data_IF_078766362164
#
_entry.id   IF_078766362164
#
_cell.length_a   1.000
_cell.length_b   1.000
_cell.length_c   1.000
_cell.angle_alpha   90.00
_cell.angle_beta   90.00
_cell.angle_gamma   90.00
#
_symmetry.space_group_name_H-M   'P 1'
#
loop_
_entity.id
_entity.type
_entity.pdbx_description
1 polymer ?
#
# COMPACT_ATOMS: atom_id res chain seq x y z
N UNK A 1 3.87 -8.93 -19.90
CA UNK A 1 4.12 -9.69 -18.54
C UNK A 1 5.57 -9.31 -18.05
N UNK A 2 5.77 -8.93 -16.61
CA UNK A 2 6.61 -8.48 -16.46
C UNK A 2 7.56 -9.88 -16.21
N UNK A 3 8.92 -9.23 -16.72
CA UNK A 3 9.77 -10.82 -16.49
C UNK A 3 10.34 -10.87 -14.89
N UNK A 4 10.42 -11.80 -14.34
CA UNK A 4 11.64 -12.32 -13.19
C UNK A 4 13.10 -11.69 -12.99
N UNK A 5 13.47 -11.34 -14.48
CA UNK A 5 15.12 -10.15 -14.15
C UNK A 5 14.56 -9.51 -14.41
N UNK A 6 13.11 -8.32 -14.86
CA UNK A 6 13.22 -6.94 -14.21
C UNK A 6 12.99 -6.51 -12.88
N UNK A 7 12.27 -7.67 -12.40
CA UNK A 7 12.15 -7.32 -10.81
C UNK A 7 13.61 -7.71 -10.16
N UNK A 8 14.11 -8.93 -10.50
CA UNK A 8 15.42 -8.94 -9.80
C UNK A 8 16.47 -7.86 -9.93
N UNK A 9 16.40 -7.70 -11.03
CA UNK A 9 17.33 -5.97 -10.95
C UNK A 9 16.80 -4.82 -10.31
N UNK A 10 15.51 -4.28 -10.05
CA UNK A 10 14.96 -3.68 -9.26
C UNK A 10 15.80 -3.84 -7.85
N UNK A 11 15.26 -5.19 -7.20
CA UNK A 11 15.90 -5.59 -5.96
C UNK A 11 16.83 -5.96 -5.42
N UNK A 12 18.18 -6.32 -6.64
CA UNK A 12 19.55 -5.77 -6.79
C UNK A 12 20.05 -4.14 -6.47
N UNK A 13 19.59 -3.25 -6.88
CA UNK A 13 20.06 -1.45 -6.68
C UNK A 13 19.86 -1.95 -4.72
N UNK A 14 18.98 -2.64 -3.95
CA UNK A 14 18.52 -2.28 -2.76
C UNK A 14 19.98 -3.10 -2.37
N UNK A 15 20.87 -4.04 -2.54
CA UNK A 15 21.78 -4.59 -2.27
C UNK A 15 22.65 -3.63 -1.52
N UNK A 16 23.19 -4.46 -0.14
CA UNK A 16 23.99 -3.34 0.32
C UNK A 16 23.99 -1.87 0.74
N UNK A 17 22.55 -1.29 0.11
CA UNK A 17 22.29 0.09 0.13
C UNK A 17 22.78 0.78 1.59
N UNK A 18 22.81 0.17 2.42
CA UNK A 18 22.89 0.77 3.92
C UNK A 18 24.18 0.60 4.10
N UNK A 19 25.63 0.52 3.47
CA UNK A 19 27.01 0.47 3.93
C UNK A 19 27.46 1.88 3.03
N UNK A 20 26.75 2.53 1.70
CA UNK A 20 26.75 3.46 1.04
C UNK A 20 26.98 4.98 2.04
N UNK A 21 27.80 5.72 1.35
CA UNK A 21 27.36 7.23 1.86
C UNK A 21 26.12 7.87 1.83
N UNK A 22 25.90 8.46 2.29
CA UNK A 22 24.33 9.25 2.29
C UNK A 22 23.55 9.52 0.63
N UNK A 23 24.91 10.56 0.51
CA UNK A 23 24.61 10.80 -1.29
C UNK A 23 24.45 9.65 -2.16
N UNK A 24 25.36 8.90 -2.34
CA UNK A 24 25.08 7.36 -3.34
C UNK A 24 24.13 6.67 -2.76
N UNK A 25 23.88 6.24 -1.81
CA UNK A 25 22.72 5.94 -0.90
C UNK A 25 21.28 6.66 -1.99
N UNK A 26 20.84 7.70 -1.56
CA UNK A 26 20.28 8.42 -2.21
C UNK A 26 19.96 8.42 -3.88
N UNK A 27 21.06 8.90 -4.54
CA UNK A 27 21.27 8.32 -6.19
C UNK A 27 20.50 6.85 -6.22
N UNK A 28 21.08 6.00 -5.13
CA UNK A 28 20.80 4.37 -5.49
C UNK A 28 19.16 4.68 -5.40
N UNK A 29 18.53 5.00 -4.41
CA UNK A 29 17.17 4.60 -4.39
C UNK A 29 16.03 5.28 -5.19
N UNK A 30 16.81 6.52 -5.75
CA UNK A 30 16.21 7.15 -6.82
C UNK A 30 16.14 6.52 -7.99
N UNK A 31 17.18 5.93 -8.17
CA UNK A 31 17.12 4.65 -9.24
C UNK A 31 16.50 4.23 -9.08
N UNK A 32 15.82 3.33 -7.94
CA UNK A 32 15.28 2.00 -7.17
C UNK A 32 13.84 2.79 -7.67
N UNK A 33 13.59 3.56 -7.84
CA UNK A 33 12.25 4.31 -7.60
C UNK A 33 11.82 4.31 -8.58
N UNK A 34 12.36 5.23 -9.72
CA UNK A 34 12.39 5.12 -11.16
C UNK A 34 11.92 3.94 -12.19
N UNK A 35 12.93 2.75 -11.54
CA UNK A 35 13.24 1.33 -12.10
C UNK A 35 11.61 0.88 -11.94
N UNK A 36 11.44 1.01 -10.67
CA UNK A 36 10.00 0.74 -10.08
C UNK A 36 8.42 1.05 -10.32
N UNK A 37 9.00 2.32 -10.96
CA UNK A 37 7.19 2.57 -11.84
C UNK A 37 7.61 2.25 -12.82
N UNK A 38 9.07 2.26 -13.39
CA UNK A 38 8.97 1.80 -14.92
C UNK A 38 8.38 0.73 -15.33
N UNK A 39 8.19 -0.31 -14.57
CA UNK A 39 8.12 -1.76 -14.49
C UNK A 39 6.59 -2.27 -14.11
N UNK A 40 6.15 -1.10 -12.90
CA UNK A 40 4.92 -1.38 -12.20
C UNK A 40 3.76 -1.13 -13.56
N UNK A 41 2.84 -1.76 -12.94
CA UNK A 41 1.53 -2.13 -13.90
C UNK A 41 0.83 -0.81 -13.62
N UNK A 42 0.68 0.07 -14.73
CA UNK A 42 -0.44 1.30 -15.07
C UNK A 42 -1.89 1.58 -14.63
N UNK A 43 -2.41 1.61 -13.49
CA UNK A 43 -3.79 1.22 -12.58
C UNK A 43 -4.28 2.75 -12.89
N UNK A 44 -3.46 4.14 -13.38
CA UNK A 44 -3.94 5.23 -13.72
C UNK A 44 -4.53 5.52 -14.32
N UNK A 45 -5.19 4.30 -15.64
CA UNK A 45 -5.63 4.54 -16.60
C UNK A 45 -6.84 3.72 -16.63
N UNK A 46 -8.12 4.54 -16.59
CA UNK A 46 -9.50 3.86 -16.54
C UNK A 46 -9.90 2.71 -17.22
N UNK A 47 -9.00 2.67 -18.46
CA UNK A 47 -8.75 1.71 -19.57
C UNK A 47 -8.75 0.43 -18.90
N UNK A 48 -7.37 0.14 -18.16
CA UNK A 48 -6.95 -0.97 -17.35
C UNK A 48 -7.72 -1.57 -16.44
N UNK A 49 -8.34 -2.51 -17.03
CA UNK A 49 -9.78 -3.30 -16.69
C UNK A 49 -9.26 -4.80 -16.73
N UNK A 50 -7.80 -5.14 -16.14
CA UNK A 50 -6.99 -6.13 -16.02
C UNK A 50 -7.19 -6.49 -14.36
N UNK A 51 -7.87 -5.34 -13.67
CA UNK A 51 -7.94 -5.83 -12.57
C UNK A 51 -9.34 -5.42 -11.60
N UNK A 52 -9.45 -5.89 -10.77
CA UNK A 52 -10.74 -5.24 -9.73
C UNK A 52 -10.90 -3.68 -9.10
N UNK A 53 -9.81 -3.51 -9.35
CA UNK A 53 -9.20 -1.82 -8.88
C UNK A 53 -8.38 -1.25 -10.32
N UNK A 54 -8.86 0.06 -10.19
CA UNK A 54 -8.17 0.84 -11.19
C UNK A 54 -8.80 2.54 -11.09
N UNK A 55 -7.88 3.67 -11.62
CA UNK A 55 -8.19 4.86 -11.49
C UNK A 55 -8.29 5.40 -9.72
N UNK A 56 -7.01 5.15 -9.13
CA UNK A 56 -7.18 5.52 -7.39
C UNK A 56 -7.66 6.61 -7.44
N UNK A 57 -8.68 7.17 -6.62
CA UNK A 57 -9.01 8.25 -6.23
C UNK A 57 -8.04 8.88 -5.27
N UNK A 58 -8.16 10.66 -6.13
CA UNK A 58 -7.35 11.29 -5.36
C UNK A 58 -7.61 11.69 -4.02
N UNK A 59 -8.49 11.52 -3.56
CA UNK A 59 -8.71 11.62 -2.04
C UNK A 59 -7.91 10.60 -1.17
N UNK A 60 -8.59 9.26 -1.52
CA UNK A 60 -7.30 8.33 -0.95
C UNK A 60 -6.43 8.26 -0.99
N UNK A 61 -5.53 8.46 -2.57
CA UNK A 61 -3.69 8.67 -2.27
C UNK A 61 -3.48 9.75 -1.38
N UNK A 62 -4.25 10.72 -0.79
CA UNK A 62 -3.71 11.80 -0.07
C UNK A 62 -4.34 11.12 1.14
N UNK A 63 -5.14 10.64 1.50
CA UNK A 63 -5.47 9.92 2.72
C UNK A 63 -4.12 8.63 2.78
N UNK A 64 -3.71 7.87 2.28
CA UNK A 64 -2.53 7.08 2.31
C UNK A 64 -1.13 7.72 2.50
N UNK A 65 -0.83 9.13 1.71
CA UNK A 65 0.49 9.48 2.34
C UNK A 65 0.06 10.56 3.48
N UNK A 66 -0.68 10.79 3.72
CA UNK A 66 -0.89 11.30 5.79
C UNK A 66 -0.63 9.66 6.18
N UNK A 67 -1.59 9.36 5.90
CA UNK A 67 -1.52 7.87 7.31
C UNK A 67 -0.36 7.53 7.20
N UNK A 68 0.68 7.40 6.31
CA UNK A 68 2.23 6.61 6.28
C UNK A 68 2.63 8.05 6.95
N UNK A 69 2.19 9.14 6.58
CA UNK A 69 3.35 10.41 6.89
C UNK A 69 3.33 10.31 9.08
N UNK A 70 1.94 10.12 9.38
CA UNK A 70 1.79 10.07 10.81
C UNK A 70 2.57 8.41 11.54
N UNK A 71 2.25 7.18 11.00
CA UNK A 71 3.07 6.57 11.59
C UNK A 71 2.35 6.25 12.63
N UNK A 72 1.39 6.05 12.66
CA UNK A 72 0.54 5.37 13.87
C UNK A 72 -0.19 4.02 13.77
N UNK A 73 -0.11 3.17 14.96
CA UNK A 73 -0.35 2.37 14.83
C UNK A 73 -1.92 2.06 15.57
N UNK A 74 -3.18 1.32 14.56
CA UNK A 74 -4.30 1.12 15.52
C UNK A 74 -4.86 0.58 16.16
N UNK A 75 -3.53 -0.20 16.42
CA UNK A 75 -3.70 -1.56 17.73
C UNK A 75 -4.16 -0.91 18.92
N UNK A 76 -4.15 0.37 19.52
CA UNK A 76 -4.75 0.41 20.63
C UNK A 76 -5.11 2.14 20.53
N UNK A 77 -6.74 2.54 21.22
CA UNK A 77 -6.74 4.15 21.05
C UNK A 77 -5.97 4.62 21.45
N UNK A 78 -4.91 4.49 22.72
CA UNK A 78 -4.06 5.59 22.91
C UNK A 78 -2.91 6.39 22.20
N UNK A 79 -2.96 4.84 21.41
CA UNK A 79 -1.44 5.12 20.30
C UNK A 79 -2.45 6.16 18.94
N UNK A 80 -3.59 5.78 18.89
CA UNK A 80 -4.53 5.90 17.65
C UNK A 80 -5.83 6.85 17.58
N UNK A 81 -5.61 7.62 18.85
CA UNK A 81 -7.31 7.73 19.05
C UNK A 81 -8.38 7.88 17.61
N UNK A 82 -7.54 8.99 16.77
CA UNK A 82 -8.63 9.57 15.95
C UNK A 82 -8.77 8.52 14.73
N UNK A 83 -8.27 7.54 14.64
CA UNK A 83 -7.95 6.85 13.47
C UNK A 83 -8.89 5.35 14.19
N UNK A 84 -9.20 5.34 15.08
CA UNK A 84 -9.80 4.28 16.08
C UNK A 84 -11.56 4.52 16.32
N UNK A 85 -11.45 5.52 16.31
CA UNK A 85 -12.73 6.31 15.86
C UNK A 85 -13.16 6.76 14.47
N UNK A 86 -12.55 7.14 13.73
CA UNK A 86 -12.88 6.53 12.15
C UNK A 86 -13.11 5.10 11.68
N UNK A 87 -12.44 4.33 12.31
CA UNK A 87 -12.41 3.10 12.14
C UNK A 87 -14.30 3.07 12.45
N UNK A 88 -14.70 2.91 13.36
CA UNK A 88 -15.43 2.30 14.67
C UNK A 88 -16.72 3.29 13.50
N UNK A 89 -16.80 4.38 13.42
CA UNK A 89 -18.04 4.77 12.30
C UNK A 89 -17.98 4.26 11.06
N UNK A 90 -17.23 3.87 10.35
CA UNK A 90 -16.54 3.35 8.94
C UNK A 90 -17.89 2.12 9.58
N UNK A 91 -17.46 0.72 10.25
CA UNK A 91 -18.21 -0.38 10.77
C UNK A 91 -19.65 -0.33 10.74
N UNK A 92 -19.95 0.82 11.50
CA UNK A 92 -21.31 0.64 12.02
C UNK A 92 -22.18 1.36 10.64
N UNK A 93 -21.51 2.60 9.90
CA UNK A 93 -22.20 2.92 8.71
C UNK A 93 -21.82 1.32 7.57
N UNK A 94 -21.11 0.73 7.24
CA UNK A 94 -21.13 -0.98 6.58
C UNK A 94 -21.89 -1.23 7.37
N UNK A 95 -22.35 -1.45 8.27
CA UNK A 95 -23.03 -2.47 9.04
C UNK A 95 -24.71 -2.42 8.62
N UNK A 96 -24.94 -0.92 8.60
CA UNK A 96 -26.08 -0.09 8.54
C UNK A 96 -26.29 0.08 7.00
N UNK A 97 -25.35 -0.42 5.84
CA UNK A 97 -25.80 -0.55 4.56
C UNK A 97 -25.99 -1.81 4.33
N UNK A 98 -25.62 -2.86 4.68
CA UNK A 98 -26.13 -3.91 4.29
C UNK A 98 -27.32 -4.47 5.24
N UNK A 99 -27.91 -3.56 6.34
CA UNK A 99 -29.28 -4.05 6.63
C UNK A 99 -29.49 -4.35 8.11
N UNK A 100 -27.81 -4.61 8.75
CA UNK A 100 -27.77 -4.86 10.21
C UNK A 100 -28.16 -3.61 11.33
N UNK A 101 -28.83 -3.93 12.10
CA UNK A 101 -28.99 -3.10 13.44
C UNK A 101 -27.58 -2.83 14.51
N UNK A 102 -27.04 -3.44 14.27
CA UNK A 102 -25.96 -3.65 15.47
C UNK A 102 -24.93 -4.87 14.96
N UNK A 103 -23.72 -4.59 14.94
CA UNK A 103 -22.66 -5.79 14.78
C UNK A 103 -20.75 -5.12 15.40
N UNK A 104 -20.42 -6.26 14.76
CA UNK A 104 -19.01 -5.71 15.01
C UNK A 104 -17.85 -6.06 13.90
N UNK A 105 -17.08 -5.42 13.93
CA UNK A 105 -16.06 -5.54 12.60
C UNK A 105 -15.24 -5.00 12.52
N UNK A 106 -13.74 -5.50 11.65
CA UNK A 106 -12.29 -4.54 11.67
C UNK A 106 -11.68 -4.96 10.23
N UNK A 107 -10.89 -3.98 10.24
CA UNK A 107 -10.55 -3.91 8.93
C UNK A 107 -9.02 -5.01 8.68
N UNK A 108 -9.26 -5.78 7.95
CA UNK A 108 -7.93 -6.39 7.79
C UNK A 108 -7.47 -6.29 6.30
N UNK A 109 -6.04 -6.62 6.65
CA UNK A 109 -5.06 -6.31 5.78
C UNK A 109 -5.02 -8.23 4.78
N UNK A 110 -4.95 -8.34 3.53
CA UNK A 110 -5.28 -9.81 3.08
C UNK A 110 -4.15 -9.76 2.02
N UNK A 111 -3.00 -9.91 1.81
CA UNK A 111 -1.81 -10.08 0.93
C UNK A 111 -1.64 -11.62 0.19
N UNK A 112 -2.18 -12.00 -1.00
CA UNK A 112 -2.15 -13.47 -1.29
C UNK A 112 -0.53 -13.34 -2.50
N UNK A 113 0.04 -13.77 -1.29
CA UNK A 113 1.56 -14.75 -2.25
C UNK A 113 1.52 -16.10 -2.20
N UNK A 114 1.61 -15.82 -3.75
CA UNK A 114 1.49 -17.25 -4.29
C UNK A 114 3.00 -17.90 -4.40
N UNK A 115 2.88 -18.65 -3.29
CA UNK A 115 4.51 -19.57 -3.28
C UNK A 115 4.52 -20.68 -4.45
N UNK A 116 5.96 -20.35 -5.04
CA UNK A 116 5.83 -21.28 -5.85
C UNK A 116 6.51 -23.11 -5.38
N UNK A 117 5.56 -24.22 -6.18
CA UNK A 117 5.92 -25.84 -5.66
C UNK A 117 7.01 -25.75 -6.21
N UNK A 118 7.99 -26.43 -5.13
CA UNK A 118 9.15 -26.84 -5.19
C UNK A 118 8.90 -27.86 -6.39
#
# INVERSE_FOLDING_TARGET
MLDSKDIDRCLNLLNGIYSLPERERLERISEFIQSTLSITPDIYRPQNLKYLFSYPDPVGIFADFMSNYINSNVHTEECSPIFTHCEVEMVERLLKLVGYSGGDGIWVHLSFAKIPKS
#
